data_IF_403985537302
#
_entry.id   IF_403985537302
#
_cell.length_a   1.000
_cell.length_b   1.000
_cell.length_c   1.000
_cell.angle_alpha   90.00
_cell.angle_beta   90.00
_cell.angle_gamma   90.00
#
_symmetry.space_group_name_H-M   'P 1'
#
loop_
_entity.id
_entity.type
_entity.pdbx_description
1 polymer ?
#
# COMPACT_ATOMS: atom_id res chain seq x y z
N UNK A 1 -2.86 -0.57 0.80
CA UNK A 1 -1.60 0.13 0.59
C UNK A 1 -0.64 -0.58 -0.61
N UNK A 2 -0.19 -0.25 -0.88
CA UNK A 2 0.65 -0.29 -2.16
C UNK A 2 2.11 0.15 -1.68
N UNK A 3 3.15 -0.94 -2.70
CA UNK A 3 4.54 -0.89 -2.62
C UNK A 3 5.02 -1.98 -3.39
N UNK A 4 6.23 -1.84 -3.52
CA UNK A 4 7.29 -2.92 -4.07
C UNK A 4 7.40 -4.19 -3.29
N UNK A 5 7.55 -5.90 -3.68
CA UNK A 5 7.12 -7.27 -3.09
C UNK A 5 8.65 -6.61 -2.06
N UNK A 6 8.58 -6.72 -1.16
CA UNK A 6 9.55 -6.63 -0.14
C UNK A 6 9.60 -5.53 0.78
N UNK A 7 8.58 -4.42 0.47
CA UNK A 7 8.43 -3.21 0.98
C UNK A 7 7.43 -3.13 1.94
N UNK A 8 7.56 -4.21 3.48
CA UNK A 8 6.85 -4.61 4.48
C UNK A 8 5.13 -4.12 4.27
N UNK A 9 4.44 -3.81 3.36
CA UNK A 9 3.15 -4.08 3.23
C UNK A 9 2.50 -5.47 4.40
N UNK A 10 2.32 -6.04 3.99
CA UNK A 10 1.92 -7.25 5.09
C UNK A 10 2.13 -7.33 6.47
N UNK A 11 3.34 -6.73 6.66
CA UNK A 11 3.64 -6.27 8.27
C UNK A 11 3.01 -5.33 8.77
N UNK A 12 3.32 -4.31 7.50
CA UNK A 12 2.42 -2.52 8.43
C UNK A 12 1.20 -3.01 8.27
N UNK A 13 0.26 -4.20 7.59
CA UNK A 13 -1.02 -4.35 8.13
C UNK A 13 -1.42 -4.90 9.25
N UNK A 14 0.08 -6.33 9.28
CA UNK A 14 -0.98 -7.16 10.19
C UNK A 14 -0.47 -6.34 11.66
N UNK A 15 0.25 -5.09 11.91
CA UNK A 15 0.84 -4.47 12.83
C UNK A 15 -0.35 -3.68 12.98
N UNK A 16 -1.56 -3.11 12.32
CA UNK A 16 -2.62 -1.99 12.19
C UNK A 16 -3.96 -3.18 12.73
N UNK A 17 -3.93 -4.15 12.24
CA UNK A 17 -5.10 -5.09 12.78
C UNK A 17 -4.62 -6.38 14.32
N UNK A 18 -3.67 -5.69 14.58
CA UNK A 18 -3.24 -6.19 16.26
C UNK A 18 -3.30 -8.00 15.78
N UNK A 19 -3.31 -8.73 17.30
CA UNK A 19 -3.18 -9.73 17.38
C UNK A 19 -4.69 -10.81 17.42
N UNK A 20 -5.50 -9.64 16.81
CA UNK A 20 -7.11 -10.42 17.41
C UNK A 20 -7.88 -10.34 15.74
N UNK A 21 -6.58 -10.67 14.73
CA UNK A 21 -7.18 -10.99 13.34
C UNK A 21 -7.02 -11.70 12.68
N UNK A 22 -7.32 -12.62 14.02
CA UNK A 22 -7.47 -14.07 13.46
C UNK A 22 -9.18 -14.42 13.22
N UNK A 23 -8.88 -15.06 11.76
CA UNK A 23 -10.33 -15.66 10.91
C UNK A 23 -11.00 -14.93 10.64
N UNK A 24 -10.75 -13.51 9.83
CA UNK A 24 -11.77 -13.08 8.91
C UNK A 24 -10.95 -13.54 7.63
N UNK A 25 -10.91 -14.34 7.10
CA UNK A 25 -10.61 -14.94 5.35
C UNK A 25 -11.50 -13.60 4.66
N UNK A 26 -10.41 -12.67 4.23
CA UNK A 26 -10.73 -11.52 3.46
C UNK A 26 -11.75 -11.93 2.34
N UNK A 27 -12.74 -11.74 2.55
CA UNK A 27 -13.68 -11.90 1.33
C UNK A 27 -13.31 -11.39 0.02
N UNK A 28 -12.64 -11.95 -0.79
CA UNK A 28 -11.97 -11.70 -2.04
C UNK A 28 -13.07 -11.20 -2.73
N UNK A 29 -12.41 -9.83 -3.42
CA UNK A 29 -13.98 -9.49 -4.06
C UNK A 29 -14.21 -9.97 -5.14
N UNK A 30 -14.99 -11.15 -5.19
CA UNK A 30 -15.58 -12.23 -6.20
C UNK A 30 -14.20 -12.94 -7.07
N UNK A 31 -13.95 -13.91 -7.40
CA UNK A 31 -13.19 -15.26 -8.11
C UNK A 31 -12.83 -14.62 -9.31
N UNK A 32 -12.92 -13.12 -9.66
CA UNK A 32 -12.64 -13.25 -11.13
C UNK A 32 -11.74 -11.87 -10.61
N UNK A 33 -11.06 -11.37 -9.54
CA UNK A 33 -10.32 -10.12 -9.62
C UNK A 33 -9.21 -10.76 -8.72
N UNK A 34 -8.07 -11.10 -9.24
CA UNK A 34 -6.67 -11.34 -8.83
C UNK A 34 -6.55 -10.64 -7.39
N UNK A 35 -6.14 -11.47 -6.57
CA UNK A 35 -5.31 -10.99 -5.29
C UNK A 35 -5.43 -9.81 -4.34
N UNK A 36 -6.40 -9.07 -4.12
CA UNK A 36 -6.69 -8.59 -2.91
C UNK A 36 -6.89 -8.75 -1.88
N UNK A 37 -6.77 -8.91 -0.40
CA UNK A 37 -6.98 -9.13 0.76
C UNK A 37 -7.31 -7.90 1.38
N UNK A 38 -8.79 -8.00 1.91
CA UNK A 38 -9.19 -6.82 2.83
C UNK A 38 -9.14 -7.27 4.50
N UNK A 39 -8.40 -6.16 5.42
CA UNK A 39 -8.43 -6.44 6.58
C UNK A 39 -9.47 -5.14 7.05
N UNK A 40 -10.09 -5.64 8.00
CA UNK A 40 -10.21 -4.64 9.16
C UNK A 40 -9.52 -4.10 10.26
N UNK A 41 -9.90 -2.70 10.55
CA UNK A 41 -8.75 -2.28 11.52
C UNK A 41 -9.97 -1.73 12.47
N UNK A 42 -10.34 -1.59 13.68
CA UNK A 42 -11.13 -0.55 14.49
C UNK A 42 -10.59 0.90 14.23
N UNK A 43 -11.65 1.56 14.89
CA UNK A 43 -11.43 3.15 14.21
C UNK A 43 -12.55 3.76 15.40
N UNK A 44 -11.74 4.25 16.23
CA UNK A 44 -12.76 4.71 17.50
C UNK A 44 -13.48 5.88 17.26
N UNK A 45 -12.95 6.33 16.56
CA UNK A 45 -13.89 7.52 15.94
C UNK A 45 -15.03 7.52 15.31
N UNK A 46 -15.60 6.33 14.70
CA UNK A 46 -16.27 6.20 13.81
C UNK A 46 -17.19 4.66 14.37
N UNK A 47 -18.52 4.31 14.03
CA UNK A 47 -18.79 3.24 14.39
C UNK A 47 -18.83 1.83 13.66
N UNK A 48 -17.86 2.15 12.51
CA UNK A 48 -17.42 1.06 10.96
C UNK A 48 -16.26 0.98 11.35
N UNK A 49 -15.51 -0.45 10.87
CA UNK A 49 -14.07 -0.83 11.09
C UNK A 49 -13.88 0.02 9.63
N UNK A 50 -12.39 0.54 9.76
CA UNK A 50 -11.57 0.91 8.57
C UNK A 50 -11.28 -0.48 7.75
N UNK A 51 -10.98 -0.54 6.76
CA UNK A 51 -10.33 -1.78 5.90
C UNK A 51 -9.26 -1.15 4.91
N UNK A 52 -8.02 -1.86 5.43
CA UNK A 52 -6.86 -2.02 4.94
C UNK A 52 -6.26 -3.11 3.51
N UNK A 53 -6.73 -2.28 2.68
CA UNK A 53 -6.70 -3.41 1.28
C UNK A 53 -4.96 -3.73 0.89
N UNK A 54 -5.01 -4.84 1.14
CA UNK A 54 -3.06 -5.59 0.67
C UNK A 54 -3.39 -5.69 -0.77
N UNK A 55 -2.51 -4.95 -1.85
CA UNK A 55 -2.31 -5.27 -3.16
C UNK A 55 -0.97 -5.77 -3.46
N UNK A 56 -0.97 -7.06 -4.51
CA UNK A 56 -0.20 -7.81 -4.64
C UNK A 56 1.25 -6.72 -5.04
N UNK A 57 2.01 -7.05 -4.93
CA UNK A 57 3.78 -6.20 -5.00
C UNK A 57 3.89 -5.85 -6.47
N UNK A 58 4.20 -5.06 -6.82
CA UNK A 58 4.47 -4.37 -8.10
C UNK A 58 5.73 -4.47 -8.63
N UNK A 59 6.58 -5.77 -7.94
CA UNK A 59 7.75 -5.95 -8.71
C UNK A 59 7.72 -7.23 -8.75
N UNK A 60 6.90 -8.00 -8.92
CA UNK A 60 6.70 -9.14 -9.60
C UNK A 60 7.66 -9.35 -11.60
N UNK A 61 8.55 -9.66 -10.78
CA UNK A 61 9.86 -9.45 -12.07
C UNK A 61 9.33 -10.55 -13.86
N UNK A 62 8.01 -10.74 -13.18
CA UNK A 62 7.22 -11.85 -14.36
C UNK A 62 5.90 -10.64 -15.03
N UNK A 63 5.70 -9.71 -14.49
CA UNK A 63 4.49 -8.94 -15.16
C UNK A 63 5.21 -7.15 -15.40
N UNK A 64 3.93 -7.40 -16.83
CA UNK A 64 4.05 -6.42 -17.54
C UNK A 64 3.58 -5.19 -16.49
N UNK A 65 4.14 -3.88 -17.57
CA UNK A 65 3.42 -2.59 -16.71
C UNK A 65 2.02 -2.24 -16.79
N UNK A 66 1.73 -2.95 -17.73
CA UNK A 66 0.14 -3.18 -18.38
C UNK A 66 -0.96 -3.57 -17.11
N UNK A 67 -0.01 -4.85 -16.78
CA UNK A 67 -1.01 -5.69 -15.92
C UNK A 67 -0.85 -5.68 -14.64
N UNK A 68 0.81 -4.80 -14.04
CA UNK A 68 0.14 -3.82 -12.83
C UNK A 68 -0.65 -2.78 -12.65
N UNK A 69 -0.97 -1.93 -14.49
CA UNK A 69 -1.63 -1.09 -14.17
C UNK A 69 -3.36 -1.79 -14.15
N UNK A 70 -3.70 -2.53 -14.64
CA UNK A 70 -4.94 -3.58 -15.09
C UNK A 70 -5.35 -4.04 -13.75
N UNK A 71 -4.18 -4.65 -12.46
CA UNK A 71 -4.70 -4.57 -10.99
C UNK A 71 -4.99 -3.73 -10.22
N UNK A 72 -4.19 -2.64 -10.31
CA UNK A 72 -4.76 -1.33 -9.48
C UNK A 72 -5.94 -0.62 -10.08
N UNK A 73 -6.06 -0.90 -11.65
CA UNK A 73 -7.79 -0.48 -11.78
C UNK A 73 -8.66 -1.33 -11.76
N UNK A 74 -8.64 -2.51 -11.95
CA UNK A 74 -9.49 -3.83 -11.16
C UNK A 74 -10.06 -3.57 -10.01
N UNK A 75 -9.19 -3.06 -9.37
CA UNK A 75 -9.45 -2.82 -7.81
C UNK A 75 -9.90 -2.42 -7.20
N UNK A 76 -9.65 -0.83 -8.08
CA UNK A 76 -10.56 0.46 -7.91
C UNK A 76 -11.89 0.64 -8.41
N UNK A 77 -11.83 -0.23 -9.59
CA UNK A 77 -13.09 -0.09 -9.77
C UNK A 77 -13.93 -1.35 -9.30
N UNK A 78 -13.99 -2.15 -9.03
CA UNK A 78 -14.49 -3.10 -7.91
C UNK A 78 -14.72 -2.26 -6.28
N UNK A 79 -13.95 -1.96 -5.86
CA UNK A 79 -14.27 -1.07 -4.88
C UNK A 79 -15.30 0.18 -5.10
N UNK A 80 -15.13 1.25 -6.38
CA UNK A 80 -16.47 1.74 -6.79
C UNK A 80 -17.77 0.76 -6.85
N UNK A 81 -17.80 -0.24 -7.68
CA UNK A 81 -19.40 -1.02 -7.73
C UNK A 81 -19.67 -1.51 -6.60
N UNK A 82 -18.61 -1.66 -5.38
CA UNK A 82 -19.25 -1.92 -4.20
C UNK A 82 -19.80 -0.81 -3.45
N UNK A 83 -19.47 0.78 -3.95
CA UNK A 83 -19.89 1.63 -3.40
C UNK A 83 -19.33 1.84 -2.13
N UNK A 84 -18.28 1.22 -2.10
CA UNK A 84 -16.79 1.80 -1.22
C UNK A 84 -16.42 3.17 -1.38
N UNK A 85 -16.32 3.77 -0.58
CA UNK A 85 -14.86 5.43 -0.49
C UNK A 85 -13.79 4.75 -0.11
N UNK A 86 -12.95 5.48 -0.79
CA UNK A 86 -11.32 5.20 -0.85
C UNK A 86 -11.22 6.61 -0.01
N UNK A 87 -11.10 6.40 1.01
CA UNK A 87 -10.04 7.40 1.61
C UNK A 87 -8.77 7.66 1.63
N UNK A 88 -7.92 6.93 0.85
CA UNK A 88 -6.65 7.58 0.52
C UNK A 88 -6.10 6.16 0.25
N UNK A 89 -4.53 6.74 0.25
CA UNK A 89 -3.60 5.59 -0.19
C UNK A 89 -2.56 5.42 0.63
N UNK A 90 -1.93 4.57 0.65
CA UNK A 90 -0.56 4.28 1.37
C UNK A 90 0.21 3.86 0.64
N UNK A 91 1.53 4.36 0.30
CA UNK A 91 2.54 3.61 -0.74
C UNK A 91 3.76 3.57 0.51
N UNK A 92 4.20 2.33 0.27
CA UNK A 92 5.39 2.03 1.15
C UNK A 92 6.68 1.98 0.14
N UNK A 93 7.73 2.46 0.97
CA UNK A 93 9.04 2.12 0.37
C UNK A 93 10.05 1.78 1.06
N UNK A 94 10.95 1.09 1.15
CA UNK A 94 12.06 0.64 1.89
C UNK A 94 12.73 1.97 2.26
N UNK A 95 13.58 1.89 3.04
CA UNK A 95 14.64 3.45 2.90
C UNK A 95 15.52 2.86 2.87
N UNK A 96 16.15 1.84 2.96
CA UNK A 96 17.26 1.50 2.51
C UNK A 96 17.30 1.30 0.62
N UNK A 97 16.40 1.36 -0.04
CA UNK A 97 16.25 1.86 -1.74
C UNK A 97 16.76 3.11 -1.58
N UNK A 98 17.88 3.75 -1.72
CA UNK A 98 18.62 5.17 -2.29
C UNK A 98 18.52 5.11 -3.06
N UNK A 99 17.76 4.90 -4.20
CA UNK A 99 17.61 5.16 -5.64
C UNK A 99 16.17 4.37 -5.79
N UNK A 100 15.20 5.54 -6.49
CA UNK A 100 14.13 4.79 -6.87
C UNK A 100 14.04 4.34 -7.99
N UNK A 101 13.93 2.66 -8.22
CA UNK A 101 14.41 1.68 -9.06
C UNK A 101 13.24 2.52 -10.59
N UNK A 102 13.65 1.62 -11.23
CA UNK A 102 12.42 2.75 -12.50
C UNK A 102 11.37 1.55 -12.99
N UNK A 103 11.36 0.73 -11.98
CA UNK A 103 9.93 0.10 -11.67
C UNK A 103 8.83 1.23 -10.59
N UNK A 104 9.71 1.36 -9.36
CA UNK A 104 9.10 2.04 -8.76
C UNK A 104 8.41 3.35 -9.12
N UNK A 105 9.55 4.15 -9.53
CA UNK A 105 9.43 5.30 -10.27
C UNK A 105 8.01 5.22 -11.22
N UNK A 106 8.10 4.21 -11.95
CA UNK A 106 7.03 4.39 -13.09
C UNK A 106 6.04 3.87 -12.54
N UNK A 107 5.67 3.12 -11.00
CA UNK A 107 4.59 2.95 -10.62
C UNK A 107 4.02 3.81 -10.01
N UNK A 108 4.48 4.46 -8.99
CA UNK A 108 4.32 6.37 -8.63
C UNK A 108 3.95 7.14 -9.98
N UNK A 109 4.41 7.36 -10.90
CA UNK A 109 3.93 8.30 -11.96
C UNK A 109 2.68 7.93 -12.88
N UNK A 110 2.18 6.39 -12.39
CA UNK A 110 0.75 5.79 -12.62
C UNK A 110 0.17 6.15 -11.37
N UNK A 111 0.51 5.97 -10.55
CA UNK A 111 -0.73 6.27 -9.29
C UNK A 111 -0.95 7.83 -9.31
N UNK A 112 0.30 8.57 -9.81
CA UNK A 112 -0.29 9.97 -9.99
C UNK A 112 -1.50 10.67 -11.10
N UNK A 113 -1.53 9.75 -11.78
CA UNK A 113 -2.19 9.83 -13.29
C UNK A 113 -3.66 9.14 -12.64
N UNK A 114 -3.65 8.31 -11.61
CA UNK A 114 -4.83 7.64 -11.47
C UNK A 114 -5.73 8.08 -10.53
N UNK A 115 -5.03 8.71 -9.55
CA UNK A 115 -5.14 9.96 -8.04
C UNK A 115 -5.91 11.25 -8.64
N UNK A 116 -5.05 11.84 -9.44
CA UNK A 116 -5.58 13.28 -10.09
C UNK A 116 -4.54 14.29 -8.61
N UNK A 117 -4.79 15.26 -9.33
CA UNK A 117 -3.66 16.44 -8.28
C UNK A 117 -4.89 16.61 -7.61
N UNK A 118 -6.15 16.76 -7.56
CA UNK A 118 -6.85 16.67 -6.89
C UNK A 118 -7.08 16.04 -5.58
N UNK A 119 -6.34 14.51 -5.51
CA UNK A 119 -6.21 13.95 -4.17
C UNK A 119 -4.95 13.57 -3.84
N UNK A 120 -4.24 14.74 -4.25
CA UNK A 120 -3.00 13.84 -3.48
C UNK A 120 -2.41 14.10 -2.26
N UNK A 121 -3.57 15.11 -1.71
CA UNK A 121 -3.93 15.74 0.62
C UNK A 121 -4.44 13.96 0.72
N UNK A 122 -5.01 13.01 0.13
CA UNK A 122 -5.08 11.44 0.20
C UNK A 122 -4.05 10.13 -0.02
N UNK A 123 -2.82 11.33 -0.38
CA UNK A 123 -1.71 9.73 -0.83
C UNK A 123 -0.82 9.91 0.25
N UNK A 124 -0.30 9.03 0.96
CA UNK A 124 1.11 9.40 2.12
C UNK A 124 2.19 8.08 1.50
N UNK A 125 2.70 8.57 1.21
CA UNK A 125 4.26 8.23 0.98
C UNK A 125 5.14 7.74 2.48
N UNK A 126 4.94 6.81 2.94
CA UNK A 126 5.83 6.22 3.83
C UNK A 126 7.13 5.72 3.86
N UNK A 127 7.92 5.00 4.88
CA UNK A 127 9.00 4.78 4.40
C UNK A 127 9.38 3.09 5.57
N UNK A 128 10.17 2.13 5.06
CA UNK A 128 10.14 0.59 5.95
C UNK A 128 10.96 0.71 5.86
N UNK A 129 11.76 -0.53 6.66
CA UNK A 129 13.27 -1.06 7.23
C UNK A 129 14.10 -0.16 7.91
N UNK A 130 13.77 0.69 8.39
CA UNK A 130 14.51 1.89 9.64
C UNK A 130 15.49 0.60 10.11
N UNK A 131 14.83 -0.22 10.94
CA UNK A 131 15.85 -1.30 11.60
C UNK A 131 17.00 -1.77 11.01
N UNK A 132 17.06 -1.99 9.79
CA UNK A 132 18.20 -2.57 9.30
C UNK A 132 19.48 -1.50 9.15
N UNK A 133 20.48 -2.81 9.74
CA UNK A 133 21.81 -2.18 10.13
C UNK A 133 22.68 -1.61 9.40
N UNK A 134 22.34 -1.86 8.00
CA UNK A 134 22.97 -0.29 7.33
C UNK A 134 22.38 1.59 7.29
N UNK A 135 21.56 1.15 8.08
CA UNK A 135 21.10 2.93 8.34
C UNK A 135 21.87 3.11 9.89
N UNK A 136 22.95 3.87 9.84
CA UNK A 136 23.32 4.41 10.98
C UNK A 136 22.68 5.03 12.08
N UNK A 137 22.69 5.58 13.18
CA UNK A 137 21.93 6.47 14.03
C UNK A 137 21.54 7.80 13.37
N UNK A 138 22.65 8.10 13.26
CA UNK A 138 22.71 9.94 12.81
C UNK A 138 22.54 9.76 11.26
N UNK A 139 22.08 8.53 10.57
CA UNK A 139 20.82 8.41 9.50
C UNK A 139 19.34 8.25 9.70
N UNK A 140 19.38 7.73 10.74
CA UNK A 140 18.39 7.69 10.95
C UNK A 140 17.67 9.20 11.91
N UNK A 141 17.87 10.01 12.64
CA UNK A 141 18.08 11.07 13.62
C UNK A 141 17.68 12.26 12.05
N UNK A 142 18.83 12.67 11.02
CA UNK A 142 18.89 13.52 9.32
C UNK A 142 17.27 13.27 9.13
N UNK A 143 16.71 11.72 8.79
CA UNK A 143 15.51 11.58 7.96
C UNK A 143 14.29 11.81 8.60
N UNK A 144 14.45 12.02 9.91
CA UNK A 144 13.07 12.24 11.00
C UNK A 144 12.93 13.46 10.44
N UNK A 145 14.12 14.24 10.85
CA UNK A 145 14.18 16.00 11.12
C UNK A 145 13.69 16.47 9.33
N UNK A 146 13.66 15.79 8.58
CA UNK A 146 12.95 16.33 7.44
C UNK A 146 11.63 15.83 6.56
N UNK A 147 10.89 15.21 7.53
CA UNK A 147 8.82 14.89 8.09
C UNK A 147 8.79 16.72 8.25
#
# INVERSE_FOLDING_TARGET
VMGMTGSGKTTFISHLTGPHAEVGVGHSLSSSTIDATCYPIPCPSTQRPLYLIDTPGFDDTTRSDTSILQTIADQLTALHRARRTILGIIVLHRITDVRLAGSAVKTFQILRRICGPANYDRVVLATTMWTDASFSLAGREAAMARQ
#
